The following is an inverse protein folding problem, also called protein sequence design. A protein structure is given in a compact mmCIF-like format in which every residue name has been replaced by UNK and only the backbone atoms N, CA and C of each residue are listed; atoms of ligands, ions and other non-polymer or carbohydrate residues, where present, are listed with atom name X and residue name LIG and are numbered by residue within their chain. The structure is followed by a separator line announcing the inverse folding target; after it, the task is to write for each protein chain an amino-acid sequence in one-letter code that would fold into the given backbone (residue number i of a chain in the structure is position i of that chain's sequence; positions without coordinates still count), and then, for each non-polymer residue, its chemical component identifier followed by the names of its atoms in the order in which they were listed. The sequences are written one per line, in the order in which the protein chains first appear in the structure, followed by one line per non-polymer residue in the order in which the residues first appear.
data_IF_776306858637
#
_entry.id   IF_776306858637
#
_cell.length_a   1.000
_cell.length_b   1.000
_cell.length_c   1.000
_cell.angle_alpha   90.00
_cell.angle_beta   90.00
_cell.angle_gamma   90.00
#
_symmetry.space_group_name_H-M   'P 1'
#
loop_
_entity.id
_entity.type
_entity.pdbx_description
1 polymer ?
#
# COMPACT_ATOMS: atom_id res chain seq x y z
N UNK A 1 12.18 12.88 -15.51
CA UNK A 1 12.18 11.44 -14.84
C UNK A 1 10.76 10.58 -14.81
N UNK A 2 11.16 9.58 -15.47
CA UNK A 2 10.36 8.63 -15.40
C UNK A 2 10.09 8.01 -14.04
N UNK A 3 9.37 7.98 -13.33
CA UNK A 3 9.39 7.68 -11.39
C UNK A 3 8.08 6.81 -11.49
N UNK A 4 8.13 5.52 -10.99
CA UNK A 4 7.33 4.78 -10.49
C UNK A 4 7.38 4.57 -9.25
N UNK A 5 6.59 3.90 -8.71
CA UNK A 5 6.83 2.76 -7.35
C UNK A 5 6.80 1.35 -7.77
N UNK A 6 7.55 0.35 -7.31
CA UNK A 6 7.37 -0.98 -7.37
C UNK A 6 6.80 -1.76 -6.42
N UNK A 7 6.64 -2.60 -6.05
CA UNK A 7 6.04 -3.30 -4.79
C UNK A 7 7.33 -4.31 -4.41
N UNK A 8 7.92 -4.06 -3.54
CA UNK A 8 8.86 -4.75 -2.82
C UNK A 8 8.76 -5.95 -2.31
N UNK A 9 7.26 -5.76 -1.41
CA UNK A 9 7.33 -6.87 -0.46
C UNK A 9 5.32 -6.72 -0.05
N UNK A 10 4.86 -7.91 0.16
CA UNK A 10 3.53 -7.79 0.64
C UNK A 10 3.20 -8.47 1.70
N UNK A 11 2.83 -8.99 2.64
CA UNK A 11 1.97 -9.20 3.63
C UNK A 11 0.90 -8.97 3.64
N UNK A 12 0.20 -10.47 3.86
CA UNK A 12 -1.20 -10.30 4.17
C UNK A 12 -1.94 -11.17 4.75
N UNK A 13 -2.67 -10.79 5.89
CA UNK A 13 -2.79 -11.30 7.11
C UNK A 13 -4.61 -11.66 7.50
N UNK A 14 -5.09 -12.83 6.72
CA UNK A 14 -6.44 -13.46 6.84
C UNK A 14 -7.23 -13.59 7.70
N UNK A 15 -8.30 -13.47 8.35
CA UNK A 15 -9.12 -12.95 9.48
C UNK A 15 -10.31 -13.85 9.31
N UNK A 16 -11.07 -13.91 8.34
CA UNK A 16 -12.57 -14.41 7.53
C UNK A 16 -12.48 -14.51 6.19
N UNK A 17 -13.32 -15.58 5.91
CA UNK A 17 -13.34 -15.40 4.51
C UNK A 17 -13.99 -14.61 4.63
N UNK A 18 -14.40 -13.84 2.61
CA UNK A 18 -15.07 -13.30 2.51
C UNK A 18 -16.46 -13.90 1.30
N UNK A 19 -17.61 -13.89 1.96
CA UNK A 19 -18.47 -14.63 1.02
C UNK A 19 -18.71 -13.98 -0.63
N UNK A 20 -19.36 -14.75 -1.37
CA UNK A 20 -19.67 -13.94 -2.80
C UNK A 20 -21.32 -13.34 -2.27
N UNK A 21 -21.40 -12.18 -2.80
CA UNK A 21 -22.26 -11.05 -2.65
C UNK A 21 -21.42 -10.20 -1.27
N UNK A 22 -21.31 -10.15 -0.93
CA UNK A 22 -20.32 -9.71 0.03
C UNK A 22 -19.78 -8.44 -0.47
N UNK A 23 -20.50 -7.11 -0.16
CA UNK A 23 -19.53 -6.00 -0.21
C UNK A 23 -18.28 -5.74 0.79
N UNK A 24 -17.13 -5.29 0.23
CA UNK A 24 -16.05 -5.30 1.18
C UNK A 24 -15.64 -3.65 0.89
N UNK A 25 -15.13 -3.39 1.80
CA UNK A 25 -14.76 -1.58 2.27
C UNK A 25 -13.23 -1.76 2.28
N UNK A 26 -12.30 -1.62 1.66
CA UNK A 26 -11.04 -1.28 1.77
C UNK A 26 -10.51 -0.30 2.10
N UNK A 27 -9.75 0.32 3.22
CA UNK A 27 -9.18 1.19 3.60
C UNK A 27 -7.84 1.28 3.57
N UNK A 28 -6.87 2.48 3.08
CA UNK A 28 -5.89 2.43 2.76
C UNK A 28 -5.14 3.35 3.47
N UNK A 29 -3.78 3.54 4.08
CA UNK A 29 -3.02 4.33 4.46
C UNK A 29 -1.56 4.09 4.66
N UNK A 30 -0.73 5.34 3.95
CA UNK A 30 0.69 5.15 3.71
C UNK A 30 0.76 5.46 5.52
N UNK A 31 1.61 4.49 6.07
CA UNK A 31 2.05 4.31 7.38
C UNK A 31 3.52 5.40 7.81
N UNK A 32 4.48 4.97 6.97
CA UNK A 32 5.89 5.21 7.07
C UNK A 32 6.56 5.65 5.08
N UNK A 33 7.38 6.47 5.63
CA UNK A 33 7.87 7.41 4.45
C UNK A 33 9.69 7.29 4.76
N UNK A 34 9.87 6.39 4.32
CA UNK A 34 11.64 6.43 4.00
C UNK A 34 12.08 7.35 3.18
N UNK A 35 13.57 7.07 3.12
CA UNK A 35 14.20 7.61 1.89
C UNK A 35 14.00 7.80 0.45
N UNK A 36 13.37 6.47 0.12
CA UNK A 36 13.31 5.88 -1.35
C UNK A 36 12.18 4.67 -1.20
N UNK A 37 11.84 4.61 0.09
CA UNK A 37 10.64 3.60 -0.10
C UNK A 37 9.59 4.22 1.35
N UNK A 38 8.09 3.51 1.43
CA UNK A 38 6.98 3.79 2.08
C UNK A 38 6.46 2.85 2.30
N UNK A 39 5.43 2.47 3.48
CA UNK A 39 4.69 1.75 3.56
C UNK A 39 3.15 2.10 3.53
N UNK A 40 2.30 0.73 2.83
CA UNK A 40 0.97 1.15 2.76
C UNK A 40 0.18 0.05 3.82
N UNK A 41 -0.69 0.43 4.75
CA UNK A 41 -1.24 -0.37 5.34
C UNK A 41 -2.61 -0.61 4.76
N UNK A 42 -3.10 -1.34 4.62
CA UNK A 42 -4.62 -2.03 4.08
C UNK A 42 -5.38 -2.53 4.95
N UNK A 43 -6.75 -1.90 4.92
CA UNK A 43 -7.43 -2.87 6.15
C UNK A 43 -9.29 -3.24 5.00
N UNK A 44 -9.30 -4.67 5.03
CA UNK A 44 -10.25 -5.45 4.13
C UNK A 44 -11.12 -5.37 5.06
N UNK A 45 -12.65 -4.63 5.05
CA UNK A 45 -13.45 -5.05 5.97
C UNK A 45 -15.07 -5.50 5.33
N UNK A 46 -15.81 -5.98 6.44
CA UNK A 46 -17.30 -5.98 5.47
C UNK A 46 -18.11 -5.13 5.68
N UNK A 47 -18.40 -4.44 4.67
CA UNK A 47 -19.44 -3.40 4.41
C UNK A 47 -20.48 -3.01 5.54
N UNK A 48 -20.98 -4.26 5.71
CA UNK A 48 -22.00 -4.37 6.14
C UNK A 48 -21.93 -4.08 7.69
N UNK A 49 -21.23 -5.41 8.22
CA UNK A 49 -20.68 -6.08 9.53
C UNK A 49 -20.17 -5.04 10.24
N UNK A 50 -19.05 -4.20 9.18
CA UNK A 50 -17.80 -3.91 9.92
C UNK A 50 -16.67 -4.81 10.27
N UNK A 51 -16.88 -5.98 10.24
CA UNK A 51 -16.22 -6.41 10.88
C UNK A 51 -14.51 -6.96 9.51
N UNK A 52 -13.71 -7.35 10.35
CA UNK A 52 -12.73 -7.41 9.21
C UNK A 52 -11.59 -8.64 8.59
N UNK A 53 -12.10 -8.40 7.74
CA UNK A 53 -11.48 -10.11 6.81
C UNK A 53 -10.15 -9.99 6.95
N UNK A 54 -9.48 -9.20 6.53
CA UNK A 54 -7.85 -9.36 6.05
C UNK A 54 -7.11 -7.54 6.34
N UNK A 55 -6.19 -8.01 7.11
CA UNK A 55 -5.07 -6.96 7.11
C UNK A 55 -4.09 -7.01 6.07
N UNK A 56 -3.65 -6.02 5.57
CA UNK A 56 -2.13 -6.36 4.65
C UNK A 56 -1.21 -5.12 4.63
N UNK A 57 -0.17 -4.80 4.47
CA UNK A 57 0.99 -3.77 4.12
C UNK A 57 2.02 -4.38 3.40
N UNK A 58 1.96 -3.50 2.21
CA UNK A 58 3.07 -3.18 1.35
C UNK A 58 4.32 -2.64 1.37
N UNK A 59 5.66 -2.77 1.10
CA UNK A 59 6.65 -1.63 1.09
C UNK A 59 6.81 -1.32 -0.27
N UNK A 60 6.29 -0.04 -0.65
CA UNK A 60 6.76 0.26 -2.11
C UNK A 60 8.21 1.22 -2.52
N UNK A 61 8.82 0.77 -3.11
CA UNK A 61 10.28 1.42 -3.59
C UNK A 61 10.02 2.30 -4.83
N UNK A 62 10.04 3.67 -4.63
CA UNK A 62 10.62 4.84 -5.96
C UNK A 62 11.93 4.11 -6.62
N UNK A 63 11.58 3.85 -8.21
CA UNK A 63 11.95 3.42 -8.70
C UNK A 63 12.07 4.78 -10.54
N UNK A 64 13.31 4.87 -10.66
CA UNK A 64 13.46 4.72 -12.06
C UNK A 64 13.68 4.15 -12.79
N UNK A 65 13.01 3.87 -13.77
CA UNK A 65 13.33 2.60 -15.06
C UNK A 65 13.78 3.58 -16.14
N UNK A 66 14.43 4.64 -16.01
CA UNK A 66 15.50 4.89 -16.79
C UNK A 66 17.00 4.79 -16.56
N UNK A 67 17.38 4.70 -15.50
CA UNK A 67 18.46 4.29 -14.27
C UNK A 67 18.67 3.16 -14.05
N UNK A 68 17.69 2.08 -13.93
CA UNK A 68 16.91 0.72 -13.57
C UNK A 68 17.61 0.73 -11.81
N UNK A 69 17.16 1.50 -10.99
CA UNK A 69 17.62 1.54 -9.42
C UNK A 69 16.44 2.06 -8.55
N UNK A 70 16.27 2.50 -7.51
CA UNK A 70 15.30 3.19 -6.49
C UNK A 70 16.14 4.69 -6.48
N UNK A 71 15.43 5.44 -5.97
CA UNK A 71 15.47 6.78 -5.96
C UNK A 71 15.12 7.17 -5.09
N UNK A 72 15.81 8.59 -4.40
CA UNK A 72 15.00 8.86 -3.46
C UNK A 72 13.15 9.76 -3.29
N UNK A 73 12.52 9.43 -2.33
CA UNK A 73 11.25 10.28 -2.44
C UNK A 73 11.25 11.71 -2.67
N UNK A 74 10.84 12.06 -3.71
CA UNK A 74 11.22 13.83 -3.87
C UNK A 74 10.13 14.52 -2.73
N UNK A 75 10.25 15.91 -2.56
CA UNK A 75 9.69 16.28 -1.67
C UNK A 75 8.42 16.97 -2.34
N UNK A 76 7.76 16.45 -4.04
CA UNK A 76 6.66 16.88 -4.25
C UNK A 76 6.19 15.60 -4.04
N UNK A 77 6.62 13.97 -4.13
CA UNK A 77 5.76 12.85 -3.96
C UNK A 77 5.69 12.60 -2.69
N UNK A 78 6.56 12.96 -1.75
CA UNK A 78 6.50 13.09 -0.60
C UNK A 78 5.38 13.42 0.02
N UNK A 79 5.11 14.53 -0.14
CA UNK A 79 3.73 15.73 -0.17
C UNK A 79 2.68 15.19 -0.40
N UNK A 80 2.38 14.20 -1.42
CA UNK A 80 1.34 13.75 -2.06
C UNK A 80 1.13 12.56 -1.00
N UNK A 81 1.84 12.16 -0.19
CA UNK A 81 2.11 10.69 0.05
C UNK A 81 1.13 11.04 1.75
N UNK A 82 2.14 12.39 2.40
CA UNK A 82 1.65 12.91 3.86
C UNK A 82 0.23 13.42 3.69
#
# INVERSE_FOLDING_TARGET
MLFRSVVARVEIDYRKPALPGDRLLVRLRVEDIGRSSFKVGYEIMNARTRELIAEAKSVQVAFDYAQGKSVPIDASLRAKLE
#
